data_IF_949430342785
#
_entry.id   IF_949430342785
#
_cell.length_a   1.000
_cell.length_b   1.000
_cell.length_c   1.000
_cell.angle_alpha   90.00
_cell.angle_beta   90.00
_cell.angle_gamma   90.00
#
_symmetry.space_group_name_H-M   'P 1'
#
loop_
_entity.id
_entity.type
_entity.pdbx_description
1 polymer ?
#
# COMPACT_ATOMS: atom_id res chain seq x y z
N UNK A 1 -11.08 5.83 -2.89
CA UNK A 1 -10.05 6.71 -2.89
C UNK A 1 -10.02 7.96 -3.38
N UNK A 2 -10.26 8.00 -5.00
CA UNK A 2 -10.54 9.17 -5.62
C UNK A 2 -11.31 9.87 -5.26
N UNK A 3 -12.87 9.24 -4.78
CA UNK A 3 -13.98 10.01 -3.84
C UNK A 3 -13.35 10.87 -2.63
N UNK A 4 -12.82 10.19 -1.90
CA UNK A 4 -11.56 11.14 -1.02
C UNK A 4 -10.84 11.79 -1.30
N UNK A 5 -10.20 12.26 -2.31
CA UNK A 5 -9.34 12.70 -2.71
C UNK A 5 -10.04 13.88 -3.39
N UNK A 6 -11.45 13.91 -3.77
CA UNK A 6 -12.20 14.62 -4.14
C UNK A 6 -12.92 15.77 -3.34
N UNK A 7 -13.01 14.70 -2.18
CA UNK A 7 -13.98 15.87 -0.72
C UNK A 7 -13.03 16.72 0.05
N UNK A 8 -11.49 16.09 -0.20
CA UNK A 8 -10.31 16.79 0.74
C UNK A 8 -9.81 18.01 -0.28
N UNK A 9 -10.53 18.34 -1.25
CA UNK A 9 -10.09 18.95 -2.57
C UNK A 9 -8.66 19.06 -2.95
N UNK A 10 -8.06 17.87 -3.08
CA UNK A 10 -6.94 17.83 -3.84
C UNK A 10 -7.11 17.96 -5.03
N UNK A 11 -6.09 18.73 -5.35
CA UNK A 11 -5.65 19.59 -6.05
C UNK A 11 -4.78 18.91 -7.80
N UNK A 12 -4.03 18.30 -7.44
CA UNK A 12 -3.01 17.41 -8.07
C UNK A 12 -3.51 16.15 -8.72
N UNK A 13 -3.03 15.86 -9.23
CA UNK A 13 -3.45 14.27 -10.23
C UNK A 13 -4.20 13.08 -9.22
N UNK A 14 -4.94 13.30 -9.01
CA UNK A 14 -5.49 12.21 -8.11
C UNK A 14 -5.33 10.79 -8.64
N UNK A 15 -5.21 10.75 -10.53
CA UNK A 15 -5.05 9.27 -10.49
C UNK A 15 -3.47 8.57 -10.44
N UNK A 16 -2.53 10.05 -10.44
CA UNK A 16 -1.32 9.52 -10.33
C UNK A 16 -0.82 9.16 -8.76
N UNK A 17 -1.69 9.82 -8.07
CA UNK A 17 -1.50 10.14 -6.25
C UNK A 17 -2.14 8.39 -6.03
N UNK A 18 -3.31 7.73 -6.74
CA UNK A 18 -3.66 6.73 -6.42
C UNK A 18 -2.74 5.60 -6.99
N UNK A 19 -2.12 5.89 -8.15
CA UNK A 19 -0.91 4.80 -8.50
C UNK A 19 -0.03 4.83 -7.56
N UNK A 20 1.21 5.39 -7.32
CA UNK A 20 1.88 5.89 -6.31
C UNK A 20 1.74 5.08 -4.82
N UNK A 21 0.33 5.40 -4.67
CA UNK A 21 0.04 5.27 -3.06
C UNK A 21 -0.02 3.49 -3.18
N UNK A 22 -0.99 2.94 -4.47
CA UNK A 22 -1.05 1.70 -4.28
C UNK A 22 0.27 0.94 -4.66
N UNK A 23 1.29 1.36 -5.29
CA UNK A 23 2.72 0.99 -5.25
C UNK A 23 3.35 1.12 -4.49
N UNK A 24 3.17 1.72 -3.64
CA UNK A 24 4.22 1.93 -2.38
C UNK A 24 3.69 0.58 -1.47
N UNK A 25 1.82 0.66 -1.16
CA UNK A 25 1.37 -0.29 -0.64
C UNK A 25 1.80 -1.75 -0.91
N UNK A 26 1.67 -2.32 -2.10
CA UNK A 26 1.97 -3.44 -2.74
C UNK A 26 3.52 -3.52 -2.74
N UNK A 27 4.81 -2.51 -2.34
CA UNK A 27 6.01 -2.46 -2.10
C UNK A 27 6.43 -2.68 -0.84
N UNK A 28 5.79 -2.51 0.05
CA UNK A 28 5.39 -3.04 1.41
C UNK A 28 4.85 -3.72 1.65
N UNK A 29 3.69 -4.28 1.15
CA UNK A 29 3.61 -5.76 1.58
C UNK A 29 4.47 -6.68 0.97
N UNK A 30 5.00 -6.75 0.29
CA UNK A 30 5.96 -7.57 -0.57
C UNK A 30 7.47 -7.40 0.24
N UNK A 31 7.99 -6.43 1.10
CA UNK A 31 8.95 -6.61 1.73
C UNK A 31 8.38 -7.31 3.23
N UNK A 32 6.87 -6.92 4.21
CA UNK A 32 6.16 -7.69 5.24
C UNK A 32 6.25 -9.18 4.97
N UNK A 33 5.97 -9.74 3.75
CA UNK A 33 5.21 -11.58 3.70
C UNK A 33 7.20 -11.73 3.43
N UNK A 34 8.07 -11.15 2.16
CA UNK A 34 9.32 -11.97 3.09
C UNK A 34 9.85 -11.35 4.40
N UNK A 35 9.82 -11.35 4.91
CA UNK A 35 10.11 -10.80 6.26
C UNK A 35 9.67 -12.36 7.23
N UNK A 36 8.25 -11.96 7.15
CA UNK A 36 7.59 -13.76 7.60
C UNK A 36 8.00 -14.90 7.01
N UNK A 37 8.83 -14.91 6.29
CA UNK A 37 9.65 -16.73 5.86
C UNK A 37 10.83 -16.42 6.72
N UNK A 38 10.70 -18.14 6.87
CA UNK A 38 12.01 -18.61 7.53
C UNK A 38 13.13 -18.17 6.73
N UNK A 39 14.39 -17.82 8.51
CA UNK A 39 15.46 -17.01 7.89
C UNK A 39 16.32 -18.02 6.77
N UNK A 40 16.22 -19.38 6.39
CA UNK A 40 17.05 -20.40 5.33
C UNK A 40 15.99 -19.28 4.10
N UNK A 41 14.75 -19.35 4.32
CA UNK A 41 14.34 -18.40 2.90
C UNK A 41 14.39 -17.27 2.42
N UNK A 42 14.59 -16.15 3.36
CA UNK A 42 14.93 -15.55 3.36
C UNK A 42 16.59 -15.06 2.84
N UNK A 43 17.44 -15.95 3.08
CA UNK A 43 18.80 -16.04 2.86
C UNK A 43 18.65 -16.48 1.14
N UNK A 44 17.86 -17.52 1.00
CA UNK A 44 17.76 -18.10 -0.48
C UNK A 44 17.23 -17.41 -1.30
N UNK A 45 16.35 -16.24 -0.84
CA UNK A 45 16.19 -15.46 -1.61
C UNK A 45 16.51 -13.95 -1.95
N UNK A 46 17.32 -13.84 -0.84
CA UNK A 46 18.41 -12.83 -0.70
C UNK A 46 19.60 -13.04 -2.34
N UNK A 47 19.94 -14.88 -1.94
CA UNK A 47 20.98 -14.83 -3.13
C UNK A 47 20.73 -15.16 -4.12
N UNK A 48 19.06 -15.49 -4.52
CA UNK A 48 18.62 -15.12 -5.94
C UNK A 48 18.12 -14.11 -6.27
N UNK A 49 18.05 -12.84 -5.46
CA UNK A 49 17.92 -11.48 -5.78
C UNK A 49 19.29 -10.89 -6.03
N UNK A 50 20.61 -11.06 -5.61
CA UNK A 50 22.06 -10.90 -5.72
C UNK A 50 22.43 -11.40 -7.17
N UNK A 51 22.09 -12.37 -7.56
CA UNK A 51 22.08 -12.79 -9.12
C UNK A 51 21.00 -12.44 -9.90
N UNK A 52 19.95 -12.07 -9.56
CA UNK A 52 19.44 -11.27 -10.86
C UNK A 52 19.99 -9.67 -11.14
N UNK A 53 19.72 -9.73 -12.29
CA UNK A 53 20.89 -8.72 -12.64
C UNK A 53 19.87 -7.64 -13.42
N UNK A 54 18.66 -7.66 -13.16
CA UNK A 54 17.44 -6.90 -13.85
C UNK A 54 16.33 -6.97 -13.14
N UNK A 55 15.28 -6.01 -13.19
CA UNK A 55 14.49 -5.46 -12.34
C UNK A 55 13.53 -6.86 -12.38
N UNK A 56 13.11 -7.44 -13.83
CA UNK A 56 12.11 -8.14 -13.64
C UNK A 56 12.18 -9.91 -13.37
N UNK A 57 13.38 -10.11 -13.51
CA UNK A 57 14.26 -11.21 -12.72
C UNK A 57 13.94 -11.34 -11.35
N UNK A 58 13.91 -10.16 -10.65
CA UNK A 58 14.37 -9.48 -9.13
C UNK A 58 12.47 -10.03 -8.86
N UNK A 59 11.65 -9.37 -9.66
CA UNK A 59 9.79 -9.56 -9.35
C UNK A 59 9.53 -11.15 -9.65
N UNK A 60 9.94 -11.66 -10.45
CA UNK A 60 9.73 -13.11 -11.00
C UNK A 60 10.34 -13.71 -9.73
N UNK A 61 11.25 -13.38 -9.23
CA UNK A 61 12.37 -14.43 -7.65
C UNK A 61 10.76 -14.20 -6.51
N UNK A 62 10.99 -13.17 -6.38
CA UNK A 62 9.67 -12.60 -4.94
C UNK A 62 8.71 -13.13 -5.26
N UNK A 63 7.73 -13.49 -6.79
CA UNK A 63 6.41 -13.67 -6.93
C UNK A 63 6.71 -15.06 -6.47
N UNK A 64 7.33 -16.17 -6.75
CA UNK A 64 8.04 -17.42 -6.38
C UNK A 64 7.59 -17.72 -4.99
N UNK A 65 8.02 -16.82 -4.18
CA UNK A 65 7.46 -17.12 -2.22
C UNK A 65 6.61 -16.44 -1.79
N UNK A 66 5.75 -15.61 -2.53
CA UNK A 66 4.40 -14.63 -2.44
C UNK A 66 3.35 -15.79 -2.16
N UNK A 67 3.71 -16.35 -1.03
CA UNK A 67 1.83 -17.12 -0.85
C UNK A 67 0.66 -15.61 -1.64
N UNK A 68 -0.08 -16.29 -2.35
CA UNK A 68 -0.91 -15.29 -3.00
C UNK A 68 -2.30 -14.86 -1.78
N UNK A 69 -2.59 -15.90 -0.97
CA UNK A 69 -3.36 -15.49 0.42
C UNK A 69 -2.92 -14.68 1.56
N UNK A 70 -1.53 -15.15 1.79
CA UNK A 70 -1.21 -14.05 2.82
C UNK A 70 -0.15 -12.66 2.19
N UNK A 71 -0.17 -12.56 0.87
CA UNK A 71 -0.35 -11.19 0.11
C UNK A 71 -1.07 -10.16 0.16
N UNK A 72 -2.17 -10.87 0.07
CA UNK A 72 -3.52 -10.11 0.10
C UNK A 72 -4.05 -9.96 1.20
N UNK A 73 -4.10 -10.45 2.27
CA UNK A 73 -4.21 -10.44 3.77
C UNK A 73 -3.28 -9.33 3.68
N UNK A 74 -2.24 -9.47 3.80
CA UNK A 74 -1.23 -8.15 4.54
C UNK A 74 -1.29 -7.02 3.51
N UNK A 75 -1.50 -7.17 2.41
CA UNK A 75 -1.99 -6.00 1.38
C UNK A 75 -3.24 -5.03 1.60
N UNK A 76 -4.44 -5.97 2.00
CA UNK A 76 -5.30 -5.17 2.97
C UNK A 76 -5.00 -4.54 4.10
N UNK A 77 -4.30 -5.13 4.98
CA UNK A 77 -3.75 -4.54 6.59
C UNK A 77 -2.89 -3.49 6.07
N UNK A 78 -2.16 -3.51 5.10
CA UNK A 78 -1.09 -2.28 4.96
C UNK A 78 -1.83 -0.94 4.06
N UNK A 79 -3.03 -0.99 3.35
CA UNK A 79 -3.19 -0.81 2.50
C UNK A 79 -3.77 0.57 3.75
N UNK A 80 -4.87 -0.42 4.46
CA UNK A 80 -6.03 0.55 5.56
C UNK A 80 -5.12 0.71 6.65
N UNK A 81 -4.23 0.63 7.07
CA UNK A 81 -2.34 1.38 7.95
C UNK A 81 -2.07 2.60 6.97
N UNK A 82 -1.72 2.69 6.14
CA UNK A 82 -1.20 3.94 5.50
C UNK A 82 -2.59 4.37 5.33
N UNK A 83 -3.78 4.18 4.44
CA UNK A 83 -4.71 4.87 4.09
C UNK A 83 -5.37 6.08 5.73
N UNK A 84 -5.61 4.80 6.56
CA UNK A 84 -5.79 5.53 8.16
C UNK A 84 -4.85 6.33 8.49
N UNK A 85 -3.55 6.49 8.33
CA UNK A 85 -2.23 7.15 9.01
C UNK A 85 -2.37 8.85 7.94
N UNK A 86 -2.95 8.39 6.53
CA UNK A 86 -3.00 9.38 5.80
C UNK A 86 -4.67 10.15 5.79
N UNK A 87 -5.38 9.84 6.25
CA UNK A 87 -6.64 10.56 6.79
C UNK A 87 -6.14 11.09 7.88
N UNK A 88 -5.44 10.62 9.07
CA UNK A 88 -5.34 11.39 10.13
C UNK A 88 -4.26 12.65 10.07
N UNK A 89 -3.21 12.40 9.47
CA UNK A 89 -2.35 13.78 8.96
C UNK A 89 -3.05 14.86 8.41
N UNK A 90 -4.00 14.58 7.27
CA UNK A 90 -4.38 15.22 6.55
C UNK A 90 -6.23 15.97 7.20
N UNK A 91 -6.59 15.13 8.29
CA UNK A 91 -7.71 15.72 8.94
C UNK A 91 -7.83 17.12 9.56
N UNK A 92 -6.34 17.77 10.52
CA UNK A 92 -6.22 18.89 10.64
C UNK A 92 -6.38 19.84 9.38
N UNK A 93 -5.69 19.91 8.61
CA UNK A 93 -5.82 20.70 7.11
C UNK A 93 -6.85 21.32 6.52
N UNK A 94 -7.91 19.98 7.07
CA UNK A 94 -9.60 19.83 6.28
C UNK A 94 -9.99 21.42 6.68
N UNK A 95 -11.37 21.98 6.28
CA UNK A 95 -12.05 22.79 6.39
C UNK A 95 -12.97 22.08 6.82
N UNK A 96 -14.45 22.52 8.14
CA UNK A 96 -14.96 21.91 8.57
C UNK A 96 -15.90 21.34 8.01
N UNK A 97 -16.31 21.80 6.29
CA UNK A 97 -17.10 21.51 5.78
C UNK A 97 -16.75 20.10 4.93
N UNK A 98 -14.89 20.29 4.72
CA UNK A 98 -14.68 19.02 3.86
C UNK A 98 -14.33 18.00 4.99
N UNK A 99 -14.56 17.92 6.39
CA UNK A 99 -14.48 16.72 7.62
C UNK A 99 -15.95 16.50 7.58
N UNK A 100 -16.39 17.17 7.65
CA UNK A 100 -18.30 16.69 7.87
C UNK A 100 -18.27 15.39 6.44
N UNK A 101 -17.70 15.87 5.33
CA UNK A 101 -18.03 15.21 3.58
C UNK A 101 -17.42 14.19 4.14
N UNK A 102 -15.99 14.07 4.75
CA UNK A 102 -15.37 12.97 5.05
C UNK A 102 -15.53 11.79 5.81
N UNK A 103 -16.31 13.03 6.90
CA UNK A 103 -16.81 11.64 8.06
C UNK A 103 -18.25 11.04 7.55
N UNK A 104 -19.16 11.33 6.73
CA UNK A 104 -20.23 10.89 6.41
C UNK A 104 -20.05 9.70 4.97
N UNK A 105 -18.85 10.65 4.22
CA UNK A 105 -18.64 9.14 3.40
C UNK A 105 -18.05 7.94 3.71
N UNK A 106 -17.01 7.93 4.70
CA UNK A 106 -16.74 6.85 5.59
C UNK A 106 -17.85 6.32 6.50
N UNK A 107 -18.68 7.33 7.51
CA UNK A 107 -19.51 5.94 7.89
C UNK A 107 -20.39 5.23 6.82
N UNK A 108 -20.59 5.38 5.63
CA UNK A 108 -21.42 4.69 4.29
C UNK A 108 -20.37 3.68 4.14
N UNK A 109 -19.16 3.73 4.43
CA UNK A 109 -18.52 2.51 3.62
C UNK A 109 -18.18 1.44 4.82
N UNK A 110 -18.41 1.78 5.92
CA UNK A 110 -18.27 0.31 7.10
C UNK A 110 -19.80 -0.58 7.13
#
# INVERSE_FOLDING_TARGET
>A
MIQILNIIGYADDKQKFAQEFLTMCMAQTSAKVLANLPIEKQKEIQEKIKKAKDQNKITSVLREYQNIDEYQRTLIDITKENFTEYIEKIMPTLTSEQKDKLLEFLSNQR
#
